data_IF_781934377221
#
_entry.id   IF_781934377221
#
_cell.length_a   1.000
_cell.length_b   1.000
_cell.length_c   1.000
_cell.angle_alpha   90.00
_cell.angle_beta   90.00
_cell.angle_gamma   90.00
#
_symmetry.space_group_name_H-M   'P 1'
#
loop_
_entity.id
_entity.type
_entity.pdbx_description
1 polymer ?
#
# COMPACT_ATOMS: atom_id res chain seq x y z
N UNK A 1 23.79 1.93 19.53
CA UNK A 1 23.06 1.56 18.26
C UNK A 1 21.47 1.39 17.72
N UNK A 2 21.07 1.19 19.33
CA UNK A 2 19.82 0.51 19.33
C UNK A 2 18.63 1.89 18.96
N UNK A 3 18.40 3.21 18.99
CA UNK A 3 17.73 4.42 18.36
C UNK A 3 17.43 3.93 16.92
N UNK A 4 18.26 3.72 16.66
CA UNK A 4 18.01 3.29 14.76
C UNK A 4 16.84 2.38 14.13
N UNK A 5 17.43 0.95 15.03
CA UNK A 5 16.67 0.11 14.64
C UNK A 5 14.86 0.47 14.79
N UNK A 6 14.67 0.60 16.24
CA UNK A 6 13.45 1.25 16.69
C UNK A 6 12.35 2.08 15.63
N UNK A 7 13.22 3.05 15.00
CA UNK A 7 12.96 4.01 14.00
C UNK A 7 12.30 3.18 12.69
N UNK A 8 13.31 2.46 12.26
CA UNK A 8 13.13 2.00 11.11
C UNK A 8 11.64 1.17 10.99
N UNK A 9 11.79 0.49 12.30
CA UNK A 9 10.24 -0.96 12.37
C UNK A 9 8.97 0.31 12.11
N UNK A 10 9.15 1.24 13.13
CA UNK A 10 8.35 2.36 13.16
C UNK A 10 7.65 2.75 11.74
N UNK A 11 9.07 3.24 11.06
CA UNK A 11 8.71 3.03 9.21
C UNK A 11 8.00 2.31 8.94
N UNK A 12 8.72 0.61 9.01
CA UNK A 12 7.97 0.18 8.07
C UNK A 12 6.55 -0.09 8.41
N UNK A 13 6.10 -0.11 9.89
CA UNK A 13 4.76 0.03 10.27
C UNK A 13 3.87 0.68 10.15
N UNK A 14 4.25 2.00 9.62
CA UNK A 14 3.52 3.13 9.47
C UNK A 14 3.27 2.98 7.33
N UNK A 15 4.34 2.67 6.94
CA UNK A 15 4.03 2.15 5.62
C UNK A 15 3.32 1.22 5.22
N UNK A 16 3.21 0.22 6.26
CA UNK A 16 2.08 -0.80 5.65
C UNK A 16 0.56 -0.21 5.91
N UNK A 17 0.38 0.67 7.10
CA UNK A 17 -0.77 0.73 7.29
C UNK A 17 -1.29 2.09 6.21
N UNK A 18 -0.47 2.81 5.68
CA UNK A 18 -0.37 4.03 4.54
C UNK A 18 -1.14 3.09 3.41
N UNK A 19 -0.13 1.59 3.02
CA UNK A 19 -0.54 0.88 1.82
C UNK A 19 -2.36 0.88 2.01
N UNK A 20 -2.53 0.23 3.42
CA UNK A 20 -3.72 -0.30 3.48
C UNK A 20 -5.08 0.55 3.83
N UNK A 21 -4.57 2.00 4.31
CA UNK A 21 -5.56 3.16 3.83
C UNK A 21 -5.51 3.80 2.00
N UNK A 22 -4.99 3.43 1.56
CA UNK A 22 -4.28 4.05 0.14
C UNK A 22 -5.65 2.82 -0.81
N UNK A 23 -5.34 1.49 -0.41
CA UNK A 23 -6.25 0.86 -0.45
C UNK A 23 -7.44 1.03 -0.74
N UNK A 24 -7.39 1.39 0.68
CA UNK A 24 -9.38 1.62 1.30
C UNK A 24 -9.99 2.70 0.12
N UNK A 25 -8.92 3.92 0.76
CA UNK A 25 -9.45 4.94 -0.63
C UNK A 25 -9.92 4.79 -1.62
N UNK A 26 -8.97 3.89 -2.26
CA UNK A 26 -8.86 3.97 -3.50
C UNK A 26 -10.51 2.72 -3.76
N UNK A 27 -10.18 2.23 -3.03
CA UNK A 27 -11.93 1.16 -3.41
C UNK A 27 -12.93 2.36 -2.67
N UNK A 28 -13.05 2.85 -1.81
CA UNK A 28 -13.98 4.33 -1.70
C UNK A 28 -14.43 4.67 -2.96
N UNK A 29 -13.22 5.45 -3.28
CA UNK A 29 -12.98 6.30 -4.12
C UNK A 29 -13.48 6.05 -5.55
N UNK A 30 -13.35 4.35 -5.90
CA UNK A 30 -14.03 3.68 -7.13
C UNK A 30 -15.48 3.77 -6.87
N UNK A 31 -16.22 3.19 -5.26
CA UNK A 31 -17.57 3.02 -5.67
C UNK A 31 -18.20 4.05 -5.57
N UNK A 32 -18.01 5.50 -5.16
CA UNK A 32 -18.35 7.01 -5.02
C UNK A 32 -18.34 7.16 -6.69
N UNK A 33 -17.44 7.41 -7.36
CA UNK A 33 -16.90 7.63 -8.96
C UNK A 33 -18.09 6.69 -9.51
N UNK A 34 -18.36 5.52 -9.06
CA UNK A 34 -19.48 4.71 -9.64
C UNK A 34 -20.61 5.18 -10.12
N UNK A 35 -20.94 5.13 -8.71
CA UNK A 35 -22.43 6.23 -8.17
C UNK A 35 -22.73 7.28 -9.07
N UNK A 36 -21.34 8.15 -8.99
CA UNK A 36 -22.08 9.55 -9.70
C UNK A 36 -21.74 9.01 -10.54
N UNK A 37 -20.77 8.56 -11.69
CA UNK A 37 -20.42 8.64 -13.14
C UNK A 37 -21.61 7.73 -13.52
N UNK A 38 -21.84 6.77 -13.33
CA UNK A 38 -22.92 6.27 -13.35
C UNK A 38 -24.46 6.49 -14.01
N UNK A 39 -24.60 7.59 -12.92
CA UNK A 39 -26.19 8.86 -13.53
C UNK A 39 -26.14 9.91 -14.37
N UNK A 40 -25.00 9.90 -15.03
CA UNK A 40 -24.26 10.90 -16.29
C UNK A 40 -24.50 10.07 -17.49
N UNK A 41 -23.86 8.79 -17.09
CA UNK A 41 -23.36 7.84 -18.27
C UNK A 41 -24.96 7.12 -18.68
N UNK A 42 -25.83 7.26 -17.99
CA UNK A 42 -27.06 6.16 -18.15
C UNK A 42 -27.69 7.19 -19.83
N UNK A 43 -27.72 8.61 -20.13
CA UNK A 43 -28.53 8.99 -20.99
C UNK A 43 -27.16 9.92 -21.57
N UNK A 44 -26.05 9.00 -21.43
CA UNK A 44 -25.08 9.62 -22.37
C UNK A 44 -24.55 8.74 -23.67
N UNK A 45 -24.20 9.54 -24.99
CA UNK A 45 -24.07 8.26 -25.97
C UNK A 45 -22.99 7.57 -26.05
N UNK A 46 -22.99 6.48 -26.59
CA UNK A 46 -22.04 5.20 -26.34
C UNK A 46 -20.46 4.97 -26.15
N UNK A 47 -19.95 6.24 -26.81
CA UNK A 47 -18.64 6.54 -26.69
C UNK A 47 -18.37 7.15 -25.66
N UNK A 48 -19.66 8.23 -24.88
CA UNK A 48 -19.05 9.04 -23.85
C UNK A 48 -19.28 7.84 -22.44
N UNK A 49 -20.32 7.10 -22.49
CA UNK A 49 -21.11 6.26 -21.83
C UNK A 49 -19.37 5.31 -21.52
N UNK A 50 -19.28 4.53 -22.70
CA UNK A 50 -17.65 3.85 -22.43
C UNK A 50 -16.76 4.67 -21.70
N UNK A 51 -16.02 5.72 -21.90
CA UNK A 51 -15.38 6.58 -21.25
C UNK A 51 -15.06 6.81 -19.83
N UNK A 52 -16.35 7.05 -19.37
CA UNK A 52 -16.86 7.40 -18.44
C UNK A 52 -16.65 6.13 -17.64
N UNK A 53 -17.22 5.04 -17.63
CA UNK A 53 -17.13 3.40 -17.01
C UNK A 53 -15.65 3.48 -16.90
N UNK A 54 -14.69 3.92 -17.63
CA UNK A 54 -13.24 3.44 -17.75
C UNK A 54 -12.91 4.00 -17.02
N UNK A 55 -12.90 5.62 -16.79
CA UNK A 55 -12.64 6.79 -16.24
C UNK A 55 -12.93 6.41 -14.12
N UNK A 56 -13.86 5.78 -14.01
CA UNK A 56 -14.72 5.70 -12.63
C UNK A 56 -13.68 4.08 -12.14
N UNK A 57 -13.22 3.12 -12.96
CA UNK A 57 -11.77 2.24 -12.69
C UNK A 57 -10.60 2.78 -12.46
N UNK A 58 -10.09 4.07 -12.32
CA UNK A 58 -8.73 4.61 -12.51
C UNK A 58 -8.24 4.28 -10.97
N UNK A 59 -9.42 4.72 -10.06
CA UNK A 59 -8.86 4.53 -8.26
C UNK A 59 -8.78 3.34 -8.22
N UNK A 60 -9.42 2.40 -8.68
CA UNK A 60 -9.20 1.04 -7.39
C UNK A 60 -7.81 0.42 -8.63
N UNK A 61 -7.65 0.74 -9.79
CA UNK A 61 -5.69 0.29 -10.47
C UNK A 61 -5.23 1.33 -9.99
N UNK A 62 -4.84 2.62 -9.65
CA UNK A 62 -4.15 3.47 -8.60
C UNK A 62 -3.93 2.77 -7.32
N UNK A 63 -4.47 2.38 -6.76
CA UNK A 63 -5.39 2.18 -5.51
C UNK A 63 -4.82 1.06 -5.01
N UNK A 64 -4.68 0.00 -6.03
CA UNK A 64 -4.01 -1.50 -6.08
C UNK A 64 -2.06 -0.67 -6.18
N UNK A 65 -1.98 -0.18 -7.05
CA UNK A 65 -0.62 0.05 -7.58
C UNK A 65 0.04 0.33 -5.98
N UNK A 66 -0.54 1.62 -5.74
CA UNK A 66 0.34 2.29 -4.74
C UNK A 66 0.10 1.64 -3.11
N UNK A 67 -1.28 0.32 -2.63
CA UNK A 67 -0.92 -0.70 -2.09
C UNK A 67 0.25 -1.32 -2.28
N UNK A 68 0.41 -2.25 -3.31
CA UNK A 68 1.53 -2.71 -3.41
C UNK A 68 2.90 -2.17 -3.33
N UNK A 69 3.14 -1.16 -4.12
CA UNK A 69 4.10 -0.77 -3.69
C UNK A 69 4.53 -0.58 -1.99
N UNK A 70 3.53 0.36 -1.37
CA UNK A 70 3.94 0.92 0.39
C UNK A 70 3.94 -0.84 1.07
N UNK A 71 3.52 -2.04 0.68
CA UNK A 71 3.23 -2.84 1.51
C UNK A 71 4.75 -3.47 0.91
N UNK A 72 4.96 -4.09 -0.16
CA UNK A 72 6.36 -4.24 -0.56
C UNK A 72 7.30 -3.93 0.01
N UNK A 73 7.26 -2.35 -0.13
CA UNK A 73 8.41 -1.67 0.57
C UNK A 73 8.33 -1.75 2.22
N UNK A 74 7.62 -1.84 3.12
CA UNK A 74 7.21 -2.10 4.56
C UNK A 74 7.76 -3.20 4.57
N UNK A 75 7.25 -4.63 3.56
CA UNK A 75 8.07 -5.97 4.17
C UNK A 75 9.20 -6.35 4.09
N UNK A 76 9.86 -5.41 2.70
CA UNK A 76 11.33 -5.50 2.69
C UNK A 76 12.23 -4.78 3.83
N UNK A 77 11.83 -3.84 4.31
CA UNK A 77 12.00 -2.99 5.60
C UNK A 77 12.16 -3.70 6.61
N UNK A 78 10.67 -4.29 7.29
CA UNK A 78 10.75 -5.56 8.19
C UNK A 78 11.75 -6.62 7.93
N UNK A 79 12.05 -7.42 7.21
CA UNK A 79 13.16 -8.56 6.87
C UNK A 79 13.97 -8.05 7.00
N UNK A 80 14.29 -6.75 6.65
CA UNK A 80 16.06 -6.39 6.56
C UNK A 80 16.44 -6.00 8.00
N UNK A 81 15.26 -5.87 8.97
CA UNK A 81 15.80 -5.67 10.33
C UNK A 81 15.60 -6.69 11.09
N UNK A 82 14.65 -7.52 10.54
CA UNK A 82 14.91 -9.28 10.97
C UNK A 82 16.00 -9.91 10.93
N UNK A 83 16.81 -9.78 9.66
CA UNK A 83 17.83 -10.42 9.44
C UNK A 83 19.33 -9.80 10.25
N UNK A 84 18.73 -8.27 10.31
CA UNK A 84 19.97 -7.73 11.38
C UNK A 84 19.94 -7.70 12.88
N UNK A 85 18.64 -8.04 13.59
CA UNK A 85 18.99 -9.06 14.68
C UNK A 85 19.18 -10.19 15.03
N UNK A 86 18.69 -10.85 13.97
CA UNK A 86 19.23 -12.54 13.73
C UNK A 86 21.11 -12.48 14.01
N UNK A 87 21.27 -11.91 12.92
CA UNK A 87 22.84 -11.86 12.72
C UNK A 87 23.44 -11.16 14.38
N UNK A 88 23.07 -10.31 15.02
CA UNK A 88 23.05 -9.78 15.95
C UNK A 88 23.51 -10.25 17.45
N UNK A 89 22.22 -11.34 17.09
CA UNK A 89 22.35 -12.33 18.39
C UNK A 89 22.99 -13.85 18.35
N UNK A 90 23.35 -13.87 17.09
CA UNK A 90 23.93 -14.92 16.50
C UNK A 90 25.23 -14.86 16.69
N UNK A 91 26.15 -13.77 16.85
CA UNK A 91 26.82 -13.12 17.05
C UNK A 91 27.67 -13.09 18.41
N UNK A 92 26.01 -12.33 19.25
CA UNK A 92 26.53 -12.23 20.81
C UNK A 92 26.43 -14.09 20.93
N UNK A 93 25.55 -14.84 20.75
CA UNK A 93 25.68 -16.33 20.96
C UNK A 93 27.55 -17.05 20.88
N UNK A 94 27.77 -16.55 20.05
CA UNK A 94 29.71 -17.37 19.16
C UNK A 94 30.20 -16.46 20.40
N UNK A 95 30.33 -15.29 20.85
CA UNK A 95 31.33 -14.59 21.31
C UNK A 95 31.24 -15.51 23.12
N UNK A 96 30.49 -15.85 23.43
CA UNK A 96 30.03 -15.97 24.61
C UNK A 96 30.49 -17.81 25.24
N UNK A 97 30.72 -18.32 23.62
CA UNK A 97 31.25 -19.51 23.61
C UNK A 97 33.24 -19.70 23.74
#
# INVERSE_FOLDING_TARGET
MERSSSGLRTIATVFKVLAWVLLAVGIIATIVLYGVIGRFVAYAPPALASAGRFVAFLPIITGILYFLFFFITSNVIALLLQIEENVRTAAEHLSRQ
#
